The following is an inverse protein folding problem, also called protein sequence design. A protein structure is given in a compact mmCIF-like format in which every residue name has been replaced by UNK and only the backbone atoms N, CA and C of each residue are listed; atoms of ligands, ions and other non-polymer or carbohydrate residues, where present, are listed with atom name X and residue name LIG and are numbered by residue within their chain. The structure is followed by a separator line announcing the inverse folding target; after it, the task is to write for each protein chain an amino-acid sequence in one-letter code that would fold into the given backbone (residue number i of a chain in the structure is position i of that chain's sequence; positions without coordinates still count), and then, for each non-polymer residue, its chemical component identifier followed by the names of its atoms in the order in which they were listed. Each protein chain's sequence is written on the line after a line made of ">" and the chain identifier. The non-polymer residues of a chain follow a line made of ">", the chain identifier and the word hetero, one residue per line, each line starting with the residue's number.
data_IF_384665536708
#
_entry.id   IF_384665536708
#
_cell.length_a   1.000
_cell.length_b   1.000
_cell.length_c   1.000
_cell.angle_alpha   90.00
_cell.angle_beta   90.00
_cell.angle_gamma   90.00
#
_symmetry.space_group_name_H-M   'P 1'
#
loop_
_entity.id
_entity.type
_entity.pdbx_description
1 polymer ?
#
# COMPACT_ATOMS: atom_id res chain seq x y z
N UNK A 1 -21.21 48.89 14.11
CA UNK A 1 -21.17 47.80 14.67
C UNK A 1 -20.50 46.74 13.03
N UNK A 2 -19.93 46.72 13.26
CA UNK A 2 -19.41 46.15 11.71
C UNK A 2 -19.65 44.17 12.35
N UNK A 3 -20.07 43.31 11.58
CA UNK A 3 -20.53 41.99 11.53
C UNK A 3 -18.74 41.01 11.32
N UNK A 4 -18.64 40.41 12.29
CA UNK A 4 -17.81 39.60 12.17
C UNK A 4 -18.21 38.71 11.29
N UNK A 5 -17.33 38.36 9.75
CA UNK A 5 -17.29 37.41 9.18
C UNK A 5 -16.09 36.08 9.70
N UNK A 6 -16.67 35.45 10.38
CA UNK A 6 -16.19 34.27 10.42
C UNK A 6 -16.07 33.42 9.16
N UNK A 7 -14.36 33.39 9.13
CA UNK A 7 -13.81 32.84 7.77
C UNK A 7 -13.48 31.40 8.59
N UNK A 8 -14.46 30.58 8.26
CA UNK A 8 -14.42 28.94 8.47
C UNK A 8 -13.38 28.37 7.22
N UNK A 9 -12.03 28.16 7.59
CA UNK A 9 -10.95 27.89 7.06
C UNK A 9 -10.77 26.35 7.12
N UNK A 10 -11.90 25.97 5.94
CA UNK A 10 -12.07 24.60 5.53
C UNK A 10 -10.38 24.03 5.43
N UNK A 11 -9.77 23.47 6.04
CA UNK A 11 -8.37 22.40 5.66
C UNK A 11 -8.62 21.24 4.90
N UNK A 12 -8.97 21.36 3.76
CA UNK A 12 -8.87 20.38 2.67
C UNK A 12 -7.58 19.74 2.91
N UNK A 13 -7.64 18.83 3.72
CA UNK A 13 -6.26 17.38 3.82
C UNK A 13 -6.49 16.74 3.43
N UNK A 14 -5.57 16.58 2.03
CA UNK A 14 -5.55 16.00 0.99
C UNK A 14 -4.75 14.87 1.22
N UNK A 15 -5.41 13.69 1.13
CA UNK A 15 -4.41 12.31 1.76
C UNK A 15 -4.71 11.39 0.54
N UNK A 16 -3.68 11.06 0.66
CA UNK A 16 -3.04 9.58 -0.54
C UNK A 16 -3.37 8.33 -0.30
N UNK A 17 -2.95 7.48 -1.56
CA UNK A 17 -3.51 6.11 -1.09
C UNK A 17 -2.36 5.63 -0.04
N UNK A 18 -2.70 5.00 0.99
CA UNK A 18 -1.64 4.27 2.17
C UNK A 18 -1.41 2.85 2.26
N UNK A 19 -0.29 2.50 2.19
CA UNK A 19 -0.06 1.32 3.18
C UNK A 19 1.56 1.07 3.43
N UNK A 20 1.14 0.55 4.65
CA UNK A 20 2.62 0.35 5.44
C UNK A 20 3.24 -0.97 4.85
N UNK A 21 4.41 -1.03 5.05
CA UNK A 21 5.00 -2.41 4.94
C UNK A 21 5.56 -2.97 6.61
N UNK A 22 5.01 -4.47 6.69
CA UNK A 22 5.90 -4.60 8.50
C UNK A 22 6.47 -6.09 8.19
N UNK A 23 7.53 -6.28 8.52
CA UNK A 23 8.54 -7.02 8.48
C UNK A 23 8.42 -7.95 10.03
N UNK A 24 8.68 -8.95 10.44
CA UNK A 24 8.93 -9.86 11.62
C UNK A 24 10.47 -10.73 11.50
N UNK A 25 11.18 -11.05 12.24
CA UNK A 25 12.73 -11.89 11.93
C UNK A 25 12.71 -12.41 13.10
N UNK A 26 12.48 -13.52 13.25
CA UNK A 26 13.15 -14.53 14.73
C UNK A 26 14.06 -15.56 14.47
N UNK A 27 15.13 -15.50 14.91
CA UNK A 27 16.70 -15.99 15.22
C UNK A 27 17.70 -15.44 13.10
N UNK A 28 17.06 -14.29 13.05
CA UNK A 28 18.53 -14.04 11.88
C UNK A 28 18.23 -12.07 11.66
N UNK A 29 17.92 -11.66 12.84
CA UNK A 29 17.85 -9.58 12.51
C UNK A 29 18.43 -9.43 12.33
N UNK A 30 19.59 -9.34 11.31
CA UNK A 30 21.08 -8.37 10.77
C UNK A 30 19.89 -8.31 9.77
N UNK A 31 19.13 -9.30 9.32
CA UNK A 31 18.65 -9.58 7.92
C UNK A 31 17.22 -8.33 7.61
N UNK A 32 16.70 -7.65 8.74
CA UNK A 32 16.21 -6.64 8.78
C UNK A 32 16.03 -5.75 7.50
N UNK A 33 17.00 -4.76 7.66
CA UNK A 33 17.46 -3.89 6.88
C UNK A 33 17.54 -4.11 5.25
N UNK A 34 17.55 -4.82 4.96
CA UNK A 34 17.44 -5.39 3.26
C UNK A 34 16.08 -5.92 3.42
N UNK A 35 15.10 -6.75 4.14
CA UNK A 35 13.92 -7.05 4.20
C UNK A 35 12.83 -5.36 4.37
N UNK A 36 13.13 -4.60 5.25
CA UNK A 36 12.53 -3.31 4.73
C UNK A 36 12.83 -2.60 3.36
N UNK A 37 13.72 -2.45 2.94
CA UNK A 37 14.14 -2.18 1.89
C UNK A 37 13.30 -2.75 0.57
N UNK A 38 13.67 -3.59 0.57
CA UNK A 38 12.55 -4.13 -0.22
C UNK A 38 10.78 -4.15 -0.60
N UNK A 39 10.46 -3.41 1.27
CA UNK A 39 9.01 -3.48 1.17
C UNK A 39 9.17 -1.46 1.33
N UNK A 40 10.08 -0.75 1.13
CA UNK A 40 10.25 0.62 0.78
C UNK A 40 8.96 1.23 0.34
N UNK A 41 8.35 0.62 -0.94
CA UNK A 41 7.45 1.20 -2.06
C UNK A 41 6.40 1.40 -1.32
N UNK A 42 6.42 0.78 0.03
CA UNK A 42 4.81 0.49 0.58
C UNK A 42 4.73 1.89 1.64
N UNK A 43 5.84 2.56 1.84
CA UNK A 43 6.12 3.89 2.70
C UNK A 43 7.49 4.27 2.51
N UNK A 44 7.17 5.49 2.54
CA UNK A 44 8.68 6.75 2.83
C UNK A 44 8.90 7.51 3.51
N UNK A 45 7.86 7.57 4.35
CA UNK A 45 7.74 8.70 5.14
C UNK A 45 8.31 8.56 6.39
N UNK A 46 8.34 7.16 6.82
CA UNK A 46 9.06 6.75 8.33
C UNK A 46 9.82 5.21 8.25
N UNK A 47 10.39 5.02 8.77
CA UNK A 47 11.01 3.94 9.33
C UNK A 47 11.45 3.50 10.67
N UNK A 48 11.21 2.67 10.77
CA UNK A 48 11.09 1.76 12.81
C UNK A 48 10.76 0.03 12.70
N UNK A 49 12.14 0.53 14.12
CA UNK A 49 12.58 -1.01 14.36
C UNK A 49 12.05 -1.29 15.70
N UNK A 50 11.79 -2.52 16.13
CA UNK A 50 11.50 -2.93 17.68
C UNK A 50 12.27 -3.98 18.08
N UNK A 51 12.90 -4.44 19.02
CA UNK A 51 13.71 -5.29 18.72
C UNK A 51 13.86 -6.25 20.34
N UNK A 52 14.03 -7.25 20.61
CA UNK A 52 14.27 -7.82 22.12
C UNK A 52 15.42 -8.29 22.28
N UNK A 53 16.16 -7.55 23.54
CA UNK A 53 17.09 -8.32 24.04
C UNK A 53 17.00 -9.68 24.58
N UNK A 54 18.55 -10.11 24.46
CA UNK A 54 18.75 -11.07 25.07
C UNK A 54 18.24 -11.31 26.95
N UNK A 55 17.66 -10.31 27.54
CA UNK A 55 17.22 -10.00 28.89
C UNK A 55 15.95 -9.95 28.89
N UNK A 56 15.09 -9.57 27.77
CA UNK A 56 13.83 -9.65 27.29
C UNK A 56 12.91 -8.40 27.13
N UNK A 57 13.90 -7.26 27.31
CA UNK A 57 13.64 -5.93 27.27
C UNK A 57 13.38 -5.68 26.11
N UNK A 58 12.42 -4.74 25.53
CA UNK A 58 12.12 -4.37 24.02
C UNK A 58 12.87 -3.24 24.09
N UNK A 59 14.05 -3.00 23.05
CA UNK A 59 14.10 -1.85 22.37
C UNK A 59 13.73 -1.17 21.19
N UNK A 60 13.80 0.23 21.19
CA UNK A 60 12.67 0.83 19.78
C UNK A 60 13.86 2.06 19.42
N UNK A 61 13.89 1.66 18.05
CA UNK A 61 14.51 2.90 16.82
C UNK A 61 13.39 3.35 15.73
N UNK A 62 13.13 4.26 15.72
CA UNK A 62 12.19 5.38 14.96
C UNK A 62 12.62 6.27 14.41
N UNK A 63 12.37 6.29 12.82
CA UNK A 63 13.08 7.78 12.33
C UNK A 63 11.94 8.12 10.90
N UNK A 64 11.69 9.35 10.78
CA UNK A 64 11.68 10.28 9.86
C UNK A 64 12.07 9.59 8.43
N UNK A 65 11.36 9.60 7.50
CA UNK A 65 12.26 9.64 5.67
C UNK A 65 12.48 8.02 5.69
N UNK A 66 13.29 7.77 4.69
CA UNK A 66 12.95 6.58 4.06
C UNK A 66 14.48 5.49 5.06
N UNK A 67 14.11 4.37 4.25
CA UNK A 67 15.53 3.76 5.29
C UNK A 67 16.91 3.82 4.94
N UNK A 68 17.00 4.67 3.60
CA UNK A 68 18.29 4.59 3.55
C UNK A 68 19.50 6.09 3.62
N UNK A 69 18.21 7.31 4.81
CA UNK A 69 18.68 7.90 5.27
C UNK A 69 18.72 7.69 6.61
N UNK A 70 18.52 6.65 7.01
CA UNK A 70 18.84 6.02 8.54
C UNK A 70 19.36 4.74 8.47
N UNK A 71 19.38 4.17 7.18
CA UNK A 71 20.39 2.50 7.50
C UNK A 71 21.38 2.95 8.57
N UNK A 72 22.40 3.88 8.92
CA UNK A 72 23.53 3.52 9.78
C UNK A 72 23.12 3.26 10.84
N UNK A 73 21.87 4.03 11.36
CA UNK A 73 21.34 4.58 13.20
C UNK A 73 20.97 3.29 13.35
N UNK A 74 20.01 2.50 12.09
CA UNK A 74 19.50 1.53 12.54
C UNK A 74 20.27 0.35 12.62
N UNK A 75 21.21 0.20 11.99
CA UNK A 75 21.96 -0.96 11.69
C UNK A 75 23.03 -0.83 13.31
N UNK A 76 23.98 0.44 13.83
CA UNK A 76 24.18 0.85 14.78
C UNK A 76 23.36 0.15 16.40
N UNK A 77 22.19 0.25 16.14
CA UNK A 77 21.22 -0.08 17.07
C UNK A 77 20.99 -1.60 17.31
N UNK A 78 21.05 -2.30 16.10
CA UNK A 78 20.86 -3.80 15.75
C UNK A 78 21.89 -4.45 16.68
N UNK A 79 23.45 -3.98 15.56
CA UNK A 79 24.41 -4.73 16.25
C UNK A 79 24.58 -4.50 17.89
N UNK A 80 24.33 -3.27 18.49
CA UNK A 80 24.61 -3.08 19.57
C UNK A 80 23.82 -3.95 20.60
N UNK A 81 22.50 -4.17 20.01
CA UNK A 81 21.21 -4.69 21.11
C UNK A 81 21.86 -6.35 20.41
N UNK A 82 22.08 -7.03 19.33
CA UNK A 82 22.27 -8.26 19.00
C UNK A 82 20.81 -9.43 19.48
N UNK A 83 20.04 -8.47 18.57
CA UNK A 83 18.73 -9.07 19.03
C UNK A 83 18.41 -10.43 18.60
N UNK A 84 17.14 -11.78 18.99
CA UNK A 84 17.00 -12.52 19.01
C UNK A 84 15.37 -12.40 17.96
N UNK A 85 14.81 -11.09 17.86
CA UNK A 85 13.51 -11.22 17.79
C UNK A 85 13.57 -9.49 17.14
N UNK A 86 13.20 -9.47 15.74
CA UNK A 86 12.90 -7.91 15.46
C UNK A 86 11.60 -7.47 14.77
N UNK A 87 11.32 -6.60 14.66
CA UNK A 87 10.06 -6.25 13.72
C UNK A 87 10.38 -4.88 13.61
N UNK A 88 9.67 -5.26 12.18
CA UNK A 88 10.12 -3.43 11.45
C UNK A 88 8.74 -2.86 10.80
N UNK A 89 8.87 -1.62 10.22
CA UNK A 89 7.49 -1.02 9.31
C UNK A 89 8.12 0.07 8.98
N UNK A 90 7.80 -0.27 7.79
CA UNK A 90 7.62 1.40 6.74
C UNK A 90 6.45 2.10 6.46
N UNK A 91 6.81 3.35 6.61
CA UNK A 91 5.54 4.37 7.16
C UNK A 91 5.02 5.09 5.87
N UNK A 92 3.86 4.86 5.29
CA UNK A 92 3.40 5.92 4.65
C UNK A 92 2.23 6.93 4.93
N UNK A 93 2.70 8.31 5.31
CA UNK A 93 2.08 8.82 5.87
C UNK A 93 1.07 9.79 6.06
N UNK A 94 -0.39 9.36 6.70
CA UNK A 94 -1.78 9.70 6.39
C UNK A 94 -2.00 11.16 6.60
N UNK A 95 -0.65 12.04 7.07
CA UNK A 95 -1.48 13.49 8.22
C UNK A 95 -0.36 14.46 7.47
N UNK A 96 -0.64 15.55 7.56
CA UNK A 96 0.00 16.73 7.42
C UNK A 96 0.69 17.45 8.43
N UNK A 97 0.73 17.32 9.38
CA UNK A 97 1.15 17.47 10.40
C UNK A 97 2.99 17.42 11.46
N UNK A 98 3.06 17.86 12.21
CA UNK A 98 4.76 18.14 12.66
C UNK A 98 4.20 17.33 13.80
N UNK A 99 3.50 16.24 14.32
CA UNK A 99 2.44 15.25 14.98
C UNK A 99 3.59 13.84 14.82
N UNK A 100 3.66 13.51 13.53
CA UNK A 100 4.48 12.36 12.88
C UNK A 100 5.49 11.45 13.94
N UNK A 101 6.25 11.80 14.52
CA UNK A 101 7.45 11.07 14.95
C UNK A 101 6.32 10.17 15.98
N UNK A 102 4.95 10.56 16.40
CA UNK A 102 4.45 9.86 17.56
C UNK A 102 3.85 8.57 17.02
N UNK A 103 3.12 8.73 15.33
CA UNK A 103 2.85 7.89 14.81
C UNK A 103 3.51 6.70 14.11
N UNK A 104 4.48 6.94 14.47
CA UNK A 104 5.83 6.09 13.73
C UNK A 104 5.68 4.51 14.51
N UNK A 105 5.74 3.35 13.60
CA UNK A 105 5.62 2.47 14.38
C UNK A 105 7.05 1.47 13.85
N UNK A 106 7.42 0.49 14.74
CA UNK A 106 6.37 -0.30 15.52
C UNK A 106 6.32 0.63 16.60
N UNK A 107 5.21 0.31 17.68
CA UNK A 107 4.92 1.07 18.56
C UNK A 107 5.18 -0.05 20.17
N UNK A 108 5.71 0.21 21.09
CA UNK A 108 5.37 -0.34 22.39
C UNK A 108 5.01 0.03 23.81
N UNK A 109 4.84 -1.11 24.70
CA UNK A 109 4.56 -0.65 25.99
C UNK A 109 6.21 -1.32 26.46
N UNK A 110 6.05 -2.11 27.74
CA UNK A 110 7.11 -2.41 28.28
C UNK A 110 7.16 -4.05 28.22
N UNK A 111 6.09 -4.30 28.09
CA UNK A 111 6.12 -6.11 27.55
C UNK A 111 6.15 -6.43 25.90
N UNK A 112 5.25 -5.43 25.04
CA UNK A 112 5.14 -6.10 23.90
C UNK A 112 5.51 -4.85 22.98
N UNK A 113 6.04 -5.33 21.61
CA UNK A 113 6.20 -4.17 20.10
C UNK A 113 4.97 -4.92 19.54
N UNK A 114 4.23 -3.76 18.71
CA UNK A 114 3.75 -4.24 17.62
C UNK A 114 3.65 -3.16 16.07
N UNK A 115 3.58 -3.96 15.08
CA UNK A 115 3.54 -3.31 13.84
C UNK A 115 2.88 -3.20 12.90
N UNK A 116 1.51 -2.68 12.56
CA UNK A 116 -0.16 -2.95 11.91
C UNK A 116 0.58 -2.41 10.67
N UNK A 117 -0.13 -3.22 9.73
CA UNK A 117 -0.16 -2.20 7.93
C UNK A 117 -2.13 -2.68 7.87
N UNK A 118 -2.85 -1.55 7.89
CA UNK A 118 -4.30 -1.72 7.68
C UNK A 118 -4.71 -0.79 8.04
N UNK A 119 -6.35 -0.46 8.62
CA UNK A 119 -7.04 0.49 9.14
C UNK A 119 -8.12 0.30 9.97
N UNK A 120 -7.90 0.43 11.11
CA UNK A 120 -9.45 0.27 11.88
C UNK A 120 -9.99 1.54 12.14
N UNK A 121 -11.29 1.81 11.40
CA UNK A 121 -11.85 3.01 11.53
C UNK A 121 -12.88 2.98 13.25
N UNK A 122 -12.98 4.41 13.36
CA UNK A 122 -13.92 4.57 14.46
C UNK A 122 -13.31 4.53 15.70
N UNK A 123 -11.64 4.75 15.99
CA UNK A 123 -11.38 4.84 17.08
C UNK A 123 -10.61 6.09 17.18
N UNK A 124 -11.25 7.20 17.43
CA UNK A 124 -11.23 8.63 17.32
C UNK A 124 -10.60 9.12 18.52
N UNK A 125 -11.16 8.03 19.49
CA UNK A 125 -10.85 8.37 21.02
C UNK A 125 -9.05 7.69 21.56
N UNK A 126 -8.26 7.40 20.25
CA UNK A 126 -7.30 7.22 20.16
C UNK A 126 -6.54 8.11 19.36
N UNK A 127 -5.22 8.39 19.46
CA UNK A 127 -4.68 8.99 18.49
C UNK A 127 -4.12 8.78 17.00
N UNK A 128 -4.18 7.39 17.18
CA UNK A 128 -4.38 6.25 15.96
C UNK A 128 -4.49 4.47 16.50
N UNK A 129 -5.31 4.04 15.46
CA UNK A 129 -5.74 2.51 15.28
C UNK A 129 -4.63 1.69 16.01
N UNK A 130 -3.44 2.04 15.77
CA UNK A 130 -1.95 0.71 16.51
C UNK A 130 -1.87 1.09 17.97
N UNK A 131 -2.06 1.72 18.52
CA UNK A 131 -2.53 2.53 19.65
C UNK A 131 -3.71 1.90 20.80
N UNK A 132 -4.92 1.77 19.62
CA UNK A 132 -6.13 1.53 20.58
C UNK A 132 -5.52 -0.34 20.29
N UNK A 133 -5.41 -0.83 19.25
CA UNK A 133 -4.49 -2.39 19.61
C UNK A 133 -3.67 -2.54 20.74
N UNK A 134 -3.00 -1.51 20.98
CA UNK A 134 -2.05 -1.78 22.00
C UNK A 134 -2.68 -2.09 23.04
N UNK A 135 -3.63 -0.58 23.69
CA UNK A 135 -4.30 -0.25 24.95
C UNK A 135 -5.16 -1.47 25.09
N UNK A 136 -5.77 -2.24 24.15
CA UNK A 136 -6.74 -2.88 24.54
C UNK A 136 -5.90 -4.17 25.03
N UNK A 137 -4.59 -4.74 24.34
CA UNK A 137 -3.82 -6.21 25.15
C UNK A 137 -3.26 -5.11 26.19
N UNK A 138 -2.82 -4.04 26.28
CA UNK A 138 -2.19 -3.67 28.06
C UNK A 138 -3.13 -3.95 28.72
N UNK A 139 -4.28 -3.62 28.44
CA UNK A 139 -5.51 -3.64 29.47
C UNK A 139 -5.97 -5.00 29.94
N UNK A 140 -5.71 -6.14 29.33
CA UNK A 140 -6.36 -7.43 29.44
C UNK A 140 -4.95 -8.38 29.43
N UNK A 141 -3.80 -8.30 29.78
CA UNK A 141 -2.22 -8.74 29.42
C UNK A 141 -2.23 -9.52 30.92
N UNK A 142 -2.79 -8.95 31.84
CA UNK A 142 -2.92 -9.47 33.31
C UNK A 142 -4.06 -10.42 33.76
N UNK A 143 -5.13 -10.58 32.82
CA UNK A 143 -6.44 -11.04 33.41
C UNK A 143 -6.75 -12.32 32.42
N UNK A 144 -6.61 -12.15 30.95
CA UNK A 144 -6.44 -13.21 30.53
C UNK A 144 -5.45 -13.63 29.44
N UNK A 145 -5.16 -15.01 29.19
CA UNK A 145 -4.11 -15.07 28.38
C UNK A 145 -3.82 -14.36 27.33
N UNK A 146 -2.59 -14.46 26.86
CA UNK A 146 -2.58 -13.77 25.47
C UNK A 146 -2.89 -14.02 24.68
N UNK A 147 -3.12 -15.35 23.89
CA UNK A 147 -3.70 -15.88 23.31
C UNK A 147 -4.98 -15.78 22.77
N UNK A 148 -6.08 -15.52 24.33
CA UNK A 148 -7.30 -15.44 23.86
C UNK A 148 -7.08 -13.52 23.80
N UNK A 149 -6.68 -13.10 24.41
CA UNK A 149 -6.43 -11.55 24.03
C UNK A 149 -6.32 -11.69 22.34
N UNK A 150 -5.30 -12.05 22.16
CA UNK A 150 -5.31 -11.80 20.10
C UNK A 150 -6.11 -12.58 19.04
N UNK A 151 -7.35 -13.69 20.22
CA UNK A 151 -8.39 -14.41 19.59
C UNK A 151 -9.26 -13.21 20.31
N UNK A 152 -9.89 -12.84 20.97
CA UNK A 152 -10.58 -11.93 21.01
C UNK A 152 -10.70 -10.26 19.63
N UNK A 153 -9.42 -10.24 19.38
CA UNK A 153 -9.38 -8.90 18.64
C UNK A 153 -9.67 -9.45 17.17
N UNK A 154 -9.26 -10.34 16.79
CA UNK A 154 -9.86 -11.12 15.27
C UNK A 154 -11.32 -11.50 15.33
N UNK A 155 -11.73 -11.68 16.44
CA UNK A 155 -13.65 -11.82 16.31
C UNK A 155 -14.27 -10.76 16.69
N UNK A 156 -13.39 -9.31 17.55
CA UNK A 156 -14.24 -8.29 18.00
C UNK A 156 -13.94 -7.05 16.76
N UNK A 157 -12.86 -7.19 16.01
CA UNK A 157 -12.60 -5.97 15.27
C UNK A 157 -12.59 -6.37 13.73
N UNK A 158 -13.76 -6.19 13.56
CA UNK A 158 -14.05 -6.23 11.66
C UNK A 158 -13.87 -5.12 10.99
N UNK A 159 -12.38 -5.26 10.30
CA UNK A 159 -11.69 -4.33 10.10
C UNK A 159 -10.54 -5.30 9.29
N UNK A 160 -9.50 -3.93 8.54
CA UNK A 160 -8.23 -4.28 7.56
C UNK A 160 -7.50 -4.23 8.58
N UNK A 161 -6.46 -5.69 9.03
CA UNK A 161 -5.18 -5.65 9.62
C UNK A 161 -4.06 -6.59 9.72
N UNK A 162 -2.94 -6.30 9.27
CA UNK A 162 -1.91 -7.62 9.24
C UNK A 162 -0.72 -7.06 10.52
N UNK A 163 -0.52 -8.13 11.86
CA UNK A 163 0.07 -7.77 12.52
C UNK A 163 1.03 -8.36 12.55
N UNK A 164 2.64 -7.76 13.06
CA UNK A 164 3.59 -8.55 13.53
C UNK A 164 3.53 -8.03 15.48
N UNK A 165 3.88 -8.97 15.96
CA UNK A 165 4.11 -8.26 17.61
C UNK A 165 5.76 -9.20 18.01
N UNK A 166 5.96 -8.69 19.05
CA UNK A 166 7.05 -9.32 19.80
C UNK A 166 6.52 -9.58 21.37
N UNK A 167 6.00 -10.63 21.57
CA UNK A 167 5.64 -10.80 23.64
C UNK A 167 6.11 -11.86 23.78
N UNK A 168 6.90 -11.78 25.12
CA UNK A 168 6.96 -13.32 25.78
C UNK A 168 8.76 -14.13 25.05
N UNK A 169 9.50 -13.63 24.57
CA UNK A 169 10.71 -13.89 23.71
C UNK A 169 9.91 -14.67 22.49
N UNK A 170 8.61 -14.47 21.94
CA UNK A 170 8.44 -14.64 20.80
C UNK A 170 7.77 -13.86 20.05
N UNK A 171 7.68 -14.12 18.03
CA UNK A 171 6.98 -13.40 17.27
C UNK A 171 6.32 -14.11 16.80
N UNK A 172 5.08 -13.34 17.30
CA UNK A 172 3.68 -13.20 16.81
C UNK A 172 3.45 -12.52 15.09
N UNK A 173 2.52 -13.51 14.81
CA UNK A 173 1.95 -13.22 13.13
C UNK A 173 0.35 -13.08 13.21
N UNK A 174 -0.45 -12.24 13.18
CA UNK A 174 -1.92 -12.11 12.39
C UNK A 174 -2.53 -11.31 11.95
N UNK A 175 -3.85 -11.89 10.72
CA UNK A 175 -4.19 -11.61 9.41
C UNK A 175 -5.87 -11.27 10.29
N UNK A 176 -6.47 -10.19 9.74
CA UNK A 176 -7.74 -10.33 10.14
C UNK A 176 -8.35 -11.06 9.22
N UNK A 177 -9.98 -11.41 9.61
CA UNK A 177 -10.87 -12.76 9.50
C UNK A 177 -11.18 -12.19 7.69
N UNK A 178 -11.09 -11.48 6.97
CA UNK A 178 -11.04 -11.35 5.94
C UNK A 178 -9.91 -11.43 4.80
N UNK A 179 -9.13 -11.23 5.29
CA UNK A 179 -7.62 -11.08 5.12
C UNK A 179 -7.12 -10.15 3.72
N UNK A 180 -7.97 -8.75 4.12
CA UNK A 180 -7.72 -7.93 3.37
C UNK A 180 -6.52 -7.53 2.80
N UNK A 181 -5.46 -7.35 4.12
CA UNK A 181 -4.45 -7.36 3.87
C UNK A 181 -3.30 -7.97 3.62
N UNK A 182 -2.05 -8.50 2.94
CA UNK A 182 -1.18 -9.70 2.42
C UNK A 182 -0.68 -9.61 3.72
N UNK A 183 0.02 -10.99 4.42
CA UNK A 183 0.77 -10.99 4.79
C UNK A 183 1.60 -12.36 4.89
N UNK A 184 2.90 -13.12 4.57
CA UNK A 184 3.35 -14.22 4.87
C UNK A 184 4.46 -14.29 5.75
N UNK A 185 4.78 -15.90 5.36
CA UNK A 185 5.92 -16.29 6.45
C UNK A 185 6.82 -16.95 5.53
N UNK A 186 7.48 -17.66 5.90
CA UNK A 186 8.86 -18.47 5.84
C UNK A 186 9.95 -19.10 6.56
N UNK A 187 10.79 -20.18 6.38
CA UNK A 187 11.38 -20.95 7.14
C UNK A 187 12.53 -20.80 6.55
N UNK A 188 13.89 -20.41 6.83
CA UNK A 188 15.20 -21.06 6.75
C UNK A 188 15.76 -22.52 6.70
N UNK A 189 16.31 -23.04 6.05
CA UNK A 189 17.20 -24.17 6.78
C UNK A 189 17.95 -24.36 7.62
N UNK A 190 18.35 -22.55 8.46
CA UNK A 190 19.13 -22.68 9.67
C UNK A 190 17.93 -22.03 10.85
N UNK A 191 16.86 -22.85 10.52
CA UNK A 191 15.42 -22.18 11.91
C UNK A 191 15.59 -20.89 11.83
N UNK A 192 15.53 -19.86 10.91
CA UNK A 192 15.34 -18.37 11.20
C UNK A 192 14.04 -18.39 10.25
N UNK A 193 13.03 -17.59 11.43
CA UNK A 193 11.95 -17.45 10.85
C UNK A 193 11.39 -16.12 10.04
N UNK A 194 10.75 -15.37 9.16
CA UNK A 194 10.38 -14.49 8.57
C UNK A 194 8.66 -14.38 8.36
N UNK A 195 8.55 -12.90 8.52
CA UNK A 195 7.01 -13.33 8.32
C UNK A 195 6.65 -11.47 7.51
N UNK A 196 6.10 -11.47 6.78
CA UNK A 196 6.46 -9.51 5.86
C UNK A 196 5.19 -9.73 5.48
N UNK A 197 4.49 -8.10 4.73
CA UNK A 197 3.75 -7.96 4.05
C UNK A 197 3.78 -8.63 2.47
N UNK A 198 4.76 -8.79 2.46
CA UNK A 198 5.07 -8.96 1.03
C UNK A 198 6.01 -10.06 0.66
N UNK A 199 5.90 -11.30 -0.42
CA UNK A 199 6.76 -12.27 -0.52
C UNK A 199 8.27 -11.58 -0.85
N UNK A 200 8.36 -10.94 -1.78
CA UNK A 200 9.67 -9.94 -2.11
C UNK A 200 10.80 -9.50 -1.17
N UNK A 201 9.80 -9.55 -0.09
CA UNK A 201 10.88 -8.89 1.14
C UNK A 201 11.66 -10.16 1.84
N UNK A 202 11.14 -11.46 1.38
CA UNK A 202 11.74 -13.15 2.41
C UNK A 202 12.30 -14.01 1.20
N UNK A 203 11.56 -13.88 0.11
CA UNK A 203 11.77 -14.77 -1.45
C UNK A 203 12.98 -15.42 -1.65
N UNK A 204 14.38 -14.51 -1.19
CA UNK A 204 15.66 -15.11 -1.59
C UNK A 204 15.90 -15.89 -0.46
N UNK A 205 15.26 -15.61 1.08
CA UNK A 205 16.13 -15.97 1.94
C UNK A 205 15.36 -17.32 2.72
N UNK A 206 14.21 -18.10 2.52
CA UNK A 206 13.38 -18.67 2.82
C UNK A 206 13.48 -20.07 1.51
N UNK A 207 13.38 -21.11 2.49
CA UNK A 207 13.14 -22.34 1.39
C UNK A 207 11.63 -22.90 1.17
N UNK A 208 10.38 -21.80 1.67
CA UNK A 208 9.43 -21.70 1.53
C UNK A 208 8.55 -20.69 1.75
N UNK A 209 7.04 -20.27 1.18
CA UNK A 209 6.35 -18.85 1.49
C UNK A 209 5.26 -19.74 1.33
N UNK A 210 4.49 -19.43 3.10
CA UNK A 210 3.21 -19.67 3.30
C UNK A 210 2.38 -18.41 3.45
N UNK A 211 1.34 -18.20 3.51
CA UNK A 211 0.39 -17.17 3.72
C UNK A 211 0.27 -17.43 5.15
N UNK A 212 -0.12 -15.99 5.73
CA UNK A 212 -0.83 -16.28 6.88
C UNK A 212 -2.09 -15.88 6.45
N UNK A 213 -3.03 -17.13 6.57
CA UNK A 213 -4.83 -17.32 6.62
C UNK A 213 -5.49 -16.04 6.94
N UNK A 214 -6.57 -15.66 6.32
CA UNK A 214 -7.66 -15.35 7.01
C UNK A 214 -7.60 -15.36 8.12
N UNK A 215 -8.11 -14.46 9.68
CA UNK A 215 -8.22 -14.90 10.78
C UNK A 215 -7.24 -16.20 11.56
N UNK A 216 -6.30 -15.95 10.81
CA UNK A 216 -5.00 -17.20 11.47
C UNK A 216 -3.94 -16.37 12.49
N UNK A 217 -3.74 -16.80 13.68
CA UNK A 217 -2.63 -16.76 14.67
C UNK A 217 -1.81 -17.32 14.14
N UNK A 218 -0.48 -17.29 14.52
CA UNK A 218 0.55 -17.92 14.33
C UNK A 218 1.87 -17.09 15.45
N UNK A 219 2.59 -18.30 16.05
CA UNK A 219 3.33 -17.91 17.38
C UNK A 219 4.44 -18.39 16.89
N UNK A 220 6.07 -17.91 16.89
CA UNK A 220 7.21 -18.01 16.11
C UNK A 220 8.05 -18.21 17.52
N UNK A 221 8.85 -19.28 18.10
CA UNK A 221 9.60 -19.23 18.93
C UNK A 221 10.51 -20.71 18.46
N UNK A 222 11.63 -20.78 19.89
CA UNK A 222 13.14 -21.85 19.52
C UNK A 222 12.06 -23.35 19.20
N UNK A 223 10.65 -23.42 19.39
CA UNK A 223 10.30 -25.03 18.87
C UNK A 223 9.96 -24.85 17.60
N UNK A 224 9.69 -23.77 17.15
CA UNK A 224 9.33 -23.34 15.72
C UNK A 224 8.15 -22.36 15.58
N UNK A 225 7.24 -22.58 14.75
CA UNK A 225 6.09 -22.52 14.48
C UNK A 225 4.99 -22.88 14.49
N UNK A 226 3.71 -22.24 15.80
CA UNK A 226 2.61 -22.89 16.28
C UNK A 226 1.87 -22.24 15.74
N UNK A 227 0.75 -22.86 15.38
CA UNK A 227 -0.52 -22.24 14.66
C UNK A 227 -1.63 -22.47 16.06
N UNK A 228 -1.73 -20.92 16.34
CA UNK A 228 -2.94 -20.77 17.69
C UNK A 228 -3.98 -20.70 17.30
N UNK A 229 -4.47 -20.14 16.23
CA UNK A 229 -5.96 -19.81 15.94
C UNK A 229 -6.00 -20.02 13.96
N UNK A 230 -7.35 -20.30 13.93
CA UNK A 230 -8.12 -20.14 12.78
C UNK A 230 -9.38 -19.88 12.99
N UNK A 231 -9.78 -18.78 12.61
CA UNK A 231 -11.31 -18.38 12.29
C UNK A 231 -11.97 -19.06 12.02
N UNK A 232 -13.20 -19.61 12.26
CA UNK A 232 -14.17 -20.79 11.62
C UNK A 232 -14.68 -20.17 10.14
N UNK A 233 -14.82 -18.91 10.56
CA UNK A 233 -16.08 -18.65 9.41
C UNK A 233 -14.66 -17.36 8.50
N UNK A 234 -13.38 -17.45 8.48
CA UNK A 234 -12.52 -16.48 7.99
C UNK A 234 -12.85 -16.65 6.12
N UNK A 235 -12.96 -15.50 5.69
CA UNK A 235 -13.15 -15.40 4.42
C UNK A 235 -11.85 -14.91 3.67
N UNK A 236 -11.52 -15.37 2.45
CA UNK A 236 -10.20 -14.54 1.79
C UNK A 236 -11.15 -12.97 0.68
N UNK A 237 -10.84 -11.88 1.38
CA UNK A 237 -11.05 -10.80 0.64
C UNK A 237 -10.42 -10.31 0.48
N UNK A 238 -8.68 -10.35 -0.43
CA UNK A 238 -8.14 -9.39 -0.75
C UNK A 238 -8.35 -7.96 -1.47
N UNK A 239 -7.71 -7.01 -0.93
CA UNK A 239 -8.15 -6.03 -1.17
C UNK A 239 -7.32 -5.56 -2.97
N UNK A 240 -8.37 -5.59 -4.15
CA UNK A 240 -7.84 -5.54 -5.29
C UNK A 240 -6.86 -4.67 -5.99
N UNK A 241 -6.98 -3.65 -5.22
CA UNK A 241 -6.12 -2.43 -5.27
C UNK A 241 -4.39 -2.72 -5.39
N UNK A 242 -4.61 -4.08 -3.86
CA UNK A 242 -3.26 -4.73 -3.79
C UNK A 242 -2.36 -4.72 -5.44
N UNK A 243 -3.22 -5.99 -5.49
CA UNK A 243 -2.65 -6.37 -6.88
C UNK A 243 -2.72 -5.19 -8.31
N UNK A 244 -3.41 -4.27 -8.07
CA UNK A 244 -3.54 -3.55 -9.28
C UNK A 244 -2.71 -2.68 -9.14
N UNK A 245 -1.78 -1.90 -7.68
CA UNK A 245 -1.50 -0.94 -7.32
C UNK A 245 -0.07 -1.06 -6.36
N UNK A 246 -0.61 -1.39 -4.87
CA UNK A 246 0.38 -1.53 -3.70
C UNK A 246 1.71 -2.56 -4.01
N UNK A 247 0.83 -3.63 -4.56
CA UNK A 247 1.97 -4.55 -3.92
C UNK A 247 3.33 -4.66 -5.11
N UNK A 248 4.56 -5.06 -4.47
CA UNK A 248 5.74 -5.13 -5.73
C UNK A 248 5.48 -6.12 -6.96
N UNK A 249 5.24 -5.61 -8.49
CA UNK A 249 4.78 -6.98 -9.21
C UNK A 249 5.60 -8.08 -9.09
N UNK A 250 6.79 -8.22 -8.21
CA UNK A 250 7.48 -9.63 -8.23
C UNK A 250 7.41 -10.48 -7.03
N UNK A 251 6.01 -9.65 -5.94
CA UNK A 251 5.46 -10.32 -5.08
C UNK A 251 4.89 -11.76 -5.13
N UNK A 252 4.61 -12.44 -4.57
CA UNK A 252 3.52 -13.92 -4.89
C UNK A 252 2.38 -13.79 -3.68
N UNK A 253 1.73 -13.58 -3.99
CA UNK A 253 0.34 -13.66 -3.29
C UNK A 253 -0.74 -15.05 -3.88
N UNK A 254 -1.16 -15.47 -2.96
CA UNK A 254 -2.26 -17.03 -3.46
C UNK A 254 -1.41 -17.60 -4.31
N UNK A 255 0.17 -18.16 -4.41
CA UNK A 255 0.62 -18.91 -5.38
C UNK A 255 0.64 -18.10 -6.59
N UNK A 256 0.56 -16.85 -6.99
CA UNK A 256 0.95 -16.31 -8.30
C UNK A 256 1.45 -15.03 -7.93
N UNK A 257 2.26 -15.18 -9.26
CA UNK A 257 3.21 -13.22 -8.73
C UNK A 257 1.78 -12.46 -9.62
N UNK A 258 2.86 -11.32 -8.76
CA UNK A 258 1.09 -9.67 -8.94
C UNK A 258 1.49 -9.49 -10.34
N UNK A 259 3.03 -9.22 -10.47
CA UNK A 259 3.52 -9.41 -12.31
C UNK A 259 2.05 -10.16 -13.17
N UNK A 260 2.00 -11.20 -12.80
CA UNK A 260 0.78 -11.74 -13.82
C UNK A 260 -0.65 -11.39 -13.93
N UNK A 261 -1.23 -10.72 -12.88
CA UNK A 261 -2.27 -9.85 -12.84
C UNK A 261 -2.30 -8.81 -13.47
N UNK A 262 -1.23 -8.25 -13.34
CA UNK A 262 -1.23 -7.05 -14.54
C UNK A 262 -0.89 -6.61 -15.50
N UNK A 263 -0.02 -7.91 -16.35
CA UNK A 263 0.00 -8.18 -17.31
C UNK A 263 -1.55 -9.03 -18.13
N UNK A 264 -2.07 -9.75 -17.27
CA UNK A 264 -3.75 -10.18 -18.06
C UNK A 264 -4.52 -8.77 -17.96
N UNK A 265 -4.64 -7.52 -17.21
CA UNK A 265 -5.23 -6.22 -17.11
C UNK A 265 -4.71 -5.50 -18.02
N UNK A 266 -3.26 -5.64 -18.96
CA UNK A 266 -2.87 -5.21 -19.30
C UNK A 266 -3.64 -5.95 -21.26
N UNK A 267 -3.32 -7.19 -21.09
CA UNK A 267 -4.27 -7.76 -22.04
C UNK A 267 -5.60 -7.85 -22.49
N UNK A 268 -6.14 -7.59 -21.08
CA UNK A 268 -8.12 -7.55 -21.57
C UNK A 268 -7.86 -6.34 -21.72
N UNK A 269 -7.26 -4.96 -21.37
CA UNK A 269 -7.11 -3.59 -21.73
C UNK A 269 -7.60 -3.28 -23.39
N UNK A 270 -6.37 -3.86 -24.10
CA UNK A 270 -6.05 -4.29 -25.14
C UNK A 270 -7.18 -5.16 -26.00
N UNK A 271 -7.61 -6.30 -25.30
CA UNK A 271 -9.07 -6.61 -25.92
C UNK A 271 -10.11 -5.84 -26.07
N UNK A 272 -10.14 -5.07 -25.16
CA UNK A 272 -11.61 -3.76 -24.89
C UNK A 272 -11.15 -2.81 -26.14
N UNK A 273 -9.56 -2.29 -25.94
CA UNK A 273 -9.98 -0.99 -27.04
C UNK A 273 -10.15 -1.80 -28.54
N UNK A 274 -11.05 -0.77 -29.05
CA UNK A 274 -11.71 0.06 -30.38
C UNK A 274 -11.11 1.03 -31.31
N UNK A 275 -9.93 1.06 -30.94
CA UNK A 275 -8.95 1.88 -31.79
C UNK A 275 -8.21 1.19 -32.66
N UNK A 276 -8.10 1.68 -33.80
CA UNK A 276 -7.39 1.43 -34.65
C UNK A 276 -6.00 1.87 -34.25
N UNK A 277 -5.12 1.75 -33.39
CA UNK A 277 -3.58 2.54 -33.35
C UNK A 277 -2.71 1.75 -34.69
N UNK A 278 -2.10 2.90 -35.51
CA UNK A 278 -1.29 2.26 -36.93
C UNK A 278 0.10 2.36 -35.56
N UNK A 279 0.95 0.89 -35.78
CA UNK A 279 2.44 0.95 -35.56
C UNK A 279 3.27 1.60 -35.15
N UNK A 280 3.04 2.33 -36.66
CA UNK A 280 3.71 3.11 -37.55
C UNK A 280 3.91 4.75 -37.03
N UNK A 281 2.74 5.11 -36.21
CA UNK A 281 2.21 6.54 -35.49
C UNK A 281 2.06 6.69 -34.43
N UNK A 282 1.55 5.50 -33.45
CA UNK A 282 1.46 4.91 -32.28
C UNK A 282 2.72 4.47 -31.34
N UNK A 283 2.91 5.56 -30.32
CA UNK A 283 3.88 4.29 -29.17
C UNK A 283 3.18 4.38 -28.21
N UNK A 284 3.33 3.24 -26.96
CA UNK A 284 3.05 3.00 -25.82
C UNK A 284 3.83 3.50 -24.83
N UNK A 285 3.49 3.97 -24.07
CA UNK A 285 4.13 4.26 -22.25
C UNK A 285 3.60 3.75 -21.08
N UNK A 286 3.82 2.98 -20.27
CA UNK A 286 3.78 2.94 -18.79
C UNK A 286 4.03 4.10 -18.20
N UNK A 287 2.99 4.76 -17.33
CA UNK A 287 3.01 5.36 -16.17
C UNK A 287 4.26 4.86 -14.99
N UNK A 288 5.47 5.17 -14.70
CA UNK A 288 6.13 4.65 -14.15
C UNK A 288 5.85 5.06 -12.26
N UNK A 289 5.56 3.37 -11.39
CA UNK A 289 6.31 2.79 -11.68
C UNK A 289 5.13 1.29 -12.20
N UNK A 290 4.18 1.57 -11.85
CA UNK A 290 2.76 0.56 -11.36
C UNK A 290 2.13 0.50 -12.84
N UNK A 291 1.92 1.12 -13.72
CA UNK A 291 1.82 1.41 -15.23
C UNK A 291 2.61 0.34 -15.94
N UNK A 292 3.96 0.31 -15.70
CA UNK A 292 4.54 -0.49 -16.94
C UNK A 292 4.37 -1.47 -17.08
N UNK A 293 3.80 -2.21 -16.35
CA UNK A 293 3.83 -4.06 -16.64
C UNK A 293 2.45 -4.30 -17.40
N UNK A 294 1.60 -3.40 -17.24
CA UNK A 294 0.65 -3.42 -17.90
C UNK A 294 0.85 -2.26 -18.81
N UNK A 295 1.33 -1.84 -19.22
CA UNK A 295 1.53 -1.18 -20.29
C UNK A 295 2.67 -1.88 -21.70
N UNK A 296 3.14 -2.80 -21.35
CA UNK A 296 4.43 -3.51 -21.57
C UNK A 296 3.23 -4.41 -22.77
N UNK A 297 2.20 -5.44 -21.78
CA UNK A 297 1.33 -6.38 -22.11
C UNK A 297 0.35 -5.91 -22.94
N UNK A 298 0.19 -4.85 -22.95
CA UNK A 298 -0.76 -3.82 -23.70
C UNK A 298 -0.56 -3.73 -24.71
N UNK A 299 1.21 -3.50 -25.15
CA UNK A 299 1.47 -3.20 -26.20
C UNK A 299 1.73 -4.11 -27.11
N UNK A 300 2.27 -5.41 -26.44
CA UNK A 300 2.22 -6.46 -26.89
C UNK A 300 1.81 -7.03 -27.51
N UNK A 301 0.54 -7.06 -26.76
CA UNK A 301 -1.02 -7.70 -27.51
C UNK A 301 -1.30 -7.17 -28.66
N UNK A 302 -1.27 -5.70 -28.69
CA UNK A 302 -1.70 -5.04 -30.04
C UNK A 302 -0.66 -4.59 -31.17
N UNK A 303 0.73 -5.43 -30.69
CA UNK A 303 2.08 -5.27 -31.71
C UNK A 303 1.95 -3.43 -31.96
N UNK A 304 2.21 -2.83 -30.75
CA UNK A 304 2.35 -1.27 -31.14
C UNK A 304 3.85 -1.54 -30.24
N UNK A 305 4.87 -0.41 -30.65
CA UNK A 305 5.92 0.20 -30.03
C UNK A 305 5.99 0.42 -28.75
N UNK A 306 6.44 -0.14 -27.51
CA UNK A 306 6.92 0.33 -26.48
C UNK A 306 8.07 0.94 -26.25
N UNK A 307 7.84 2.39 -25.82
CA UNK A 307 8.88 3.25 -25.32
C UNK A 307 8.99 3.94 -23.97
N UNK A 308 9.86 3.36 -22.82
CA UNK A 308 9.56 4.41 -22.03
C UNK A 308 10.24 5.33 -21.19
N UNK A 309 9.49 6.46 -22.28
CA UNK A 309 9.94 8.30 -21.91
C UNK A 309 9.29 8.90 -20.97
N UNK A 310 8.54 8.25 -20.16
CA UNK A 310 7.97 8.54 -18.66
C UNK A 310 9.11 7.99 -17.87
N UNK A 311 10.21 8.99 -17.13
CA UNK A 311 11.14 8.22 -15.91
C UNK A 311 10.54 8.49 -14.78
N UNK A 312 10.89 7.68 -13.74
CA UNK A 312 10.90 8.55 -12.38
C UNK A 312 12.15 8.76 -11.77
N UNK A 313 11.58 10.16 -11.21
CA UNK A 313 13.58 10.43 -10.45
C UNK A 313 13.96 10.06 -9.45
N UNK A 314 15.18 9.51 -9.06
CA UNK A 314 15.62 8.88 -8.39
C UNK A 314 16.29 9.99 -7.02
N UNK A 315 15.95 11.05 -7.57
CA UNK A 315 15.97 12.49 -6.41
C UNK A 315 15.45 12.07 -5.33
N UNK A 316 16.18 11.71 -4.08
CA UNK A 316 15.75 11.75 -2.86
C UNK A 316 14.90 13.08 -2.38
N UNK A 317 13.96 13.86 -2.58
CA UNK A 317 13.38 15.36 -2.26
C UNK A 317 13.38 14.91 -0.59
N UNK A 318 13.86 15.81 0.32
CA UNK A 318 14.07 15.69 1.67
C UNK A 318 12.22 16.04 1.90
N UNK A 319 11.76 14.99 2.42
CA UNK A 319 10.45 14.55 2.99
C UNK A 319 9.41 15.32 2.76
N UNK A 320 9.05 15.15 1.31
CA UNK A 320 7.98 15.08 0.40
C UNK A 320 7.69 14.83 -0.98
N UNK A 321 7.25 13.67 -1.17
CA UNK A 321 6.52 13.08 -2.45
C UNK A 321 5.04 13.96 -2.34
N UNK A 322 4.86 15.07 -1.70
CA UNK A 322 3.98 15.42 -1.53
C UNK A 322 3.24 16.20 -2.48
N UNK A 323 3.02 15.76 -3.89
CA UNK A 323 2.96 16.66 -5.22
C UNK A 323 1.73 17.54 -5.04
N UNK A 324 1.00 17.14 -3.82
CA UNK A 324 -0.60 17.29 -4.31
C UNK A 324 -1.15 18.31 -2.92
N UNK A 325 -0.36 18.72 -2.65
CA UNK A 325 -0.38 19.73 -1.35
C UNK A 325 -0.46 21.24 -1.44
N UNK A 326 0.05 21.61 -3.03
CA UNK A 326 0.37 22.49 -3.42
C UNK A 326 -1.01 23.39 -4.06
N UNK A 327 -1.03 24.71 -3.60
CA UNK A 327 -2.17 25.69 -3.67
C UNK A 327 -2.63 26.37 -5.11
N UNK A 328 -1.13 26.22 -6.08
CA UNK A 328 -1.40 27.25 -7.48
C UNK A 328 -1.18 25.52 -8.32
N UNK A 329 -1.61 26.16 -9.88
CA UNK A 329 -1.40 25.10 -10.78
C UNK A 329 0.34 25.16 -10.73
N UNK A 330 0.82 26.18 -10.91
CA UNK A 330 2.41 26.33 -11.20
C UNK A 330 3.30 25.45 -10.46
N UNK A 331 2.77 25.49 -8.63
CA UNK A 331 3.48 24.23 -7.99
C UNK A 331 3.28 22.57 -8.11
N UNK A 332 1.85 23.19 -8.82
CA UNK A 332 1.54 21.25 -9.21
C UNK A 332 2.54 20.73 -9.93
N UNK A 333 2.87 21.55 -10.97
CA UNK A 333 3.55 21.03 -12.27
C UNK A 333 4.86 21.35 -12.12
N UNK A 334 5.71 22.18 -11.26
CA UNK A 334 6.98 21.76 -10.58
C UNK A 334 6.75 20.34 -9.82
N UNK A 335 5.68 19.89 -8.86
CA UNK A 335 5.78 18.86 -8.54
C UNK A 335 5.89 17.28 -9.43
N UNK A 336 4.99 17.72 -9.95
CA UNK A 336 5.15 16.59 -11.65
C UNK A 336 7.04 16.59 -12.44
N UNK A 337 6.76 17.65 -12.69
CA UNK A 337 8.27 17.73 -12.64
C UNK A 337 9.26 17.14 -11.89
N UNK A 338 9.54 17.21 -10.34
CA UNK A 338 10.27 16.25 -9.44
C UNK A 338 10.02 15.14 -9.63
N UNK A 339 9.00 14.57 -9.29
CA UNK A 339 8.97 13.07 -10.05
C UNK A 339 8.50 12.10 -11.11
N UNK A 340 8.26 13.58 -12.04
CA UNK A 340 9.08 12.35 -13.56
C UNK A 340 9.84 12.96 -14.28
N UNK A 341 10.85 12.58 -14.85
CA UNK A 341 11.44 12.83 -15.96
C UNK A 341 10.90 12.50 -17.65
N UNK A 342 10.80 13.37 -18.67
CA UNK A 342 10.48 13.27 -19.70
C UNK A 342 11.37 13.32 -20.85
N UNK A 343 11.45 12.32 -21.94
CA UNK A 343 12.70 12.58 -23.18
C UNK A 343 11.78 12.88 -24.19
N UNK A 344 12.08 14.59 -24.19
CA UNK A 344 10.99 15.45 -25.40
C UNK A 344 11.32 14.41 -26.46
N UNK A 345 12.63 14.27 -27.22
CA UNK A 345 12.60 13.44 -28.63
C UNK A 345 11.92 12.70 -28.52
N UNK A 346 11.28 11.53 -27.96
CA UNK A 346 10.29 10.32 -27.81
C UNK A 346 9.02 10.92 -27.81
N UNK A 347 8.89 12.13 -27.26
CA UNK A 347 7.61 12.65 -27.21
C UNK A 347 7.47 13.15 -28.57
N UNK A 348 7.68 14.47 -28.98
CA UNK A 348 7.61 15.58 -29.68
C UNK A 348 7.14 14.78 -31.34
N UNK A 349 5.96 15.28 -31.67
CA UNK A 349 5.26 14.82 -33.12
C UNK A 349 4.83 13.02 -33.02
N UNK A 350 4.32 12.58 -31.96
CA UNK A 350 4.35 11.28 -32.06
C UNK A 350 2.58 11.30 -31.31
N UNK A 351 1.87 10.21 -31.68
CA UNK A 351 0.82 10.35 -30.89
C UNK A 351 0.99 9.06 -29.96
N UNK A 352 0.90 9.21 -28.71
CA UNK A 352 1.12 8.49 -27.81
C UNK A 352 -0.26 8.18 -27.10
N UNK A 353 0.10 6.51 -26.43
CA UNK A 353 -0.95 5.65 -25.58
C UNK A 353 0.08 5.43 -24.32
N UNK A 354 -0.73 6.56 -23.52
CA UNK A 354 -0.09 6.47 -22.17
C UNK A 354 -1.32 5.01 -21.04
N UNK A 355 -0.48 4.70 -20.27
CA UNK A 355 -1.09 3.14 -19.57
C UNK A 355 -0.77 3.83 -18.19
N UNK A 356 -1.04 4.18 -16.92
CA UNK A 356 -1.50 4.15 -15.55
C UNK A 356 -2.25 2.94 -15.00
N UNK A 357 -2.29 2.52 -13.44
CA UNK A 357 -2.31 1.32 -13.19
C UNK A 357 -4.03 1.94 -12.88
N UNK A 358 -4.11 3.41 -12.33
CA UNK A 358 -5.65 3.37 -11.79
C UNK A 358 -5.47 5.26 -12.18
N UNK A 359 -6.75 6.05 -12.03
CA UNK A 359 -7.01 7.58 -11.75
C UNK A 359 -8.33 7.92 -10.89
N UNK A 360 -7.59 7.96 -9.58
CA UNK A 360 -8.09 8.59 -8.05
C UNK A 360 -8.77 10.32 -8.24
N UNK A 361 -7.84 10.97 -8.33
CA UNK A 361 -8.33 12.32 -8.62
C UNK A 361 -7.78 13.19 -9.78
N UNK A 362 -7.33 12.49 -10.47
CA UNK A 362 -6.72 12.41 -12.09
C UNK A 362 -5.91 13.81 -11.71
N UNK A 363 -4.89 14.69 -10.87
CA UNK A 363 -4.19 15.18 -10.82
C UNK A 363 -3.04 15.42 -11.48
N UNK A 364 -2.33 13.58 -10.83
CA UNK A 364 -0.96 13.46 -11.42
C UNK A 364 -1.31 12.97 -13.02
N UNK A 365 -2.54 12.58 -13.48
CA UNK A 365 -2.69 12.32 -14.92
C UNK A 365 -2.61 13.47 -15.87
N UNK A 366 -3.49 14.48 -15.16
CA UNK A 366 -3.68 16.13 -15.74
C UNK A 366 -2.21 16.32 -16.46
N UNK A 367 -1.66 16.49 -15.11
CA UNK A 367 -0.17 17.24 -15.11
C UNK A 367 0.80 16.44 -16.27
N UNK A 368 0.48 14.95 -16.21
CA UNK A 368 1.68 14.11 -17.32
C UNK A 368 0.94 14.52 -18.57
N UNK A 369 -0.54 14.63 -19.04
CA UNK A 369 -0.95 15.14 -20.34
C UNK A 369 -0.40 16.71 -20.69
N UNK A 370 -0.41 17.49 -19.55
CA UNK A 370 -0.34 18.75 -19.49
C UNK A 370 1.18 18.63 -20.12
N UNK A 371 2.09 18.16 -19.85
CA UNK A 371 3.47 18.14 -20.21
C UNK A 371 3.97 17.18 -21.58
N UNK A 372 3.15 16.59 -21.73
CA UNK A 372 3.29 15.63 -23.10
C UNK A 372 2.78 16.49 -24.08
N UNK A 373 1.57 17.33 -24.03
CA UNK A 373 1.30 18.35 -25.17
C UNK A 373 2.52 19.45 -25.00
N UNK A 374 2.77 19.95 -23.50
CA UNK A 374 3.80 20.84 -24.00
C UNK A 374 5.03 20.96 -24.67
N UNK A 375 5.50 19.13 -24.14
CA UNK A 375 6.52 18.54 -25.87
C UNK A 375 6.03 17.90 -26.87
N UNK A 376 4.94 19.02 -27.36
CA UNK A 376 4.92 18.77 -28.40
C UNK A 376 4.08 17.21 -29.36
N UNK A 377 3.39 16.45 -28.55
CA UNK A 377 2.74 15.20 -28.20
C UNK A 377 1.57 15.60 -29.79
N UNK A 378 0.96 14.79 -30.52
CA UNK A 378 -0.28 14.89 -31.15
C UNK A 378 -1.04 14.73 -31.00
N UNK A 379 -1.37 13.33 -30.55
CA UNK A 379 -2.47 13.34 -29.69
C UNK A 379 -2.02 12.42 -28.48
N UNK A 380 -2.96 12.13 -27.54
CA UNK A 380 -2.43 11.44 -25.99
C UNK A 380 -4.06 10.33 -25.78
N UNK A 381 -3.78 9.43 -25.61
CA UNK A 381 -5.09 8.13 -25.26
C UNK A 381 -4.40 7.66 -24.10
N UNK A 382 -5.53 7.79 -23.46
CA UNK A 382 -4.96 7.27 -21.90
C UNK A 382 -5.47 6.16 -21.70
N UNK A 383 -5.31 4.55 -21.19
CA UNK A 383 -5.36 3.64 -20.83
C UNK A 383 -5.53 3.40 -19.44
N UNK A 384 -6.41 2.81 -18.62
CA UNK A 384 -6.62 2.50 -17.15
C UNK A 384 -6.90 1.40 -17.31
N UNK A 385 -5.90 0.24 -16.81
CA UNK A 385 -6.41 -1.13 -16.70
C UNK A 385 -7.05 -1.56 -15.33
N UNK A 386 -7.42 -0.91 -14.88
CA UNK A 386 -8.26 -0.49 -13.69
C UNK A 386 -9.63 -0.38 -14.14
N UNK A 387 -10.54 -0.67 -13.07
CA UNK A 387 -12.82 0.23 -13.23
C UNK A 387 -12.06 1.46 -12.82
N UNK A 388 -13.21 2.20 -13.05
CA UNK A 388 -13.38 4.17 -12.46
C UNK A 388 -13.52 3.89 -10.81
N UNK A 389 -12.61 4.58 -9.81
CA UNK A 389 -12.58 4.36 -8.57
C UNK A 389 -13.80 5.75 -8.23
N UNK A 390 -15.04 5.01 -8.01
CA UNK A 390 -15.68 5.92 -7.57
C UNK A 390 -16.89 6.01 -5.93
N UNK A 391 -16.03 5.17 -5.35
CA UNK A 391 -16.58 4.99 -3.95
C UNK A 391 -15.48 5.49 -2.77
N UNK A 392 -15.77 5.89 -1.80
CA UNK A 392 -14.31 6.07 -0.64
C UNK A 392 -14.14 4.39 0.26
N UNK A 393 -12.69 4.18 0.62
CA UNK A 393 -12.48 3.12 1.08
C UNK A 393 -12.37 3.37 2.50
N UNK A 394 -13.05 2.49 3.53
CA UNK A 394 -13.07 2.71 4.63
C UNK A 394 -12.10 1.20 5.36
N UNK A 395 -10.99 0.80 4.52
CA UNK A 395 -10.22 -0.26 5.06
C UNK A 395 -8.78 -0.13 4.44
N UNK A 396 -8.27 1.81 4.21
CA UNK A 396 -6.80 1.97 4.24
C UNK A 396 -7.06 2.12 2.76
N UNK A 397 -7.50 2.48 2.29
CA UNK A 397 -7.41 3.63 0.82
C UNK A 397 -7.67 4.69 1.44
N UNK A 398 -6.89 5.66 1.66
CA UNK A 398 -7.02 7.21 1.99
C UNK A 398 -8.46 7.82 0.70
N UNK A 399 -9.54 7.75 0.28
CA UNK A 399 -10.41 8.09 -0.18
C UNK A 399 -11.71 8.73 0.62
N UNK A 400 -11.21 9.71 1.28
CA UNK A 400 -12.51 10.20 2.72
C UNK A 400 -13.66 10.71 1.51
N UNK A 401 -13.64 11.58 0.87
CA UNK A 401 -14.64 11.79 0.25
C UNK A 401 -15.02 11.42 -1.13
N UNK A 402 -16.23 11.61 -2.01
CA UNK A 402 -16.03 10.98 -3.12
C UNK A 402 -15.94 12.28 -3.62
N UNK A 403 -16.18 13.16 -3.66
CA UNK A 403 -16.52 14.48 -4.14
C UNK A 403 -14.61 14.67 -5.16
N UNK A 404 -13.78 13.94 -4.28
CA UNK A 404 -12.57 14.29 -4.77
C UNK A 404 -11.64 12.88 -5.97
N UNK A 405 -12.88 12.45 -6.14
CA UNK A 405 -12.66 11.39 -6.98
C UNK A 405 -13.09 12.21 -8.55
N UNK A 406 -11.82 11.97 -9.36
CA UNK A 406 -12.30 12.19 -10.68
C UNK A 406 -13.79 11.31 -11.34
N UNK A 407 -13.85 10.96 -11.16
CA UNK A 407 -14.77 9.41 -11.82
C UNK A 407 -16.34 9.80 -11.30
N UNK A 408 -16.10 10.57 -9.92
CA UNK A 408 -17.59 10.70 -8.83
C UNK A 408 -18.60 11.42 -9.78
N UNK A 409 -20.00 10.76 -9.95
CA UNK A 409 -20.73 11.71 -10.84
C UNK A 409 -20.50 11.99 -12.27
N UNK A 410 -19.44 11.07 -12.76
CA UNK A 410 -19.54 11.69 -14.17
C UNK A 410 -19.11 10.43 -15.55
N UNK A 411 -19.46 11.12 -16.74
CA UNK A 411 -19.21 9.79 -17.19
C UNK A 411 -17.70 9.87 -18.50
N UNK A 412 -17.96 8.70 -19.03
CA UNK A 412 -16.39 8.63 -19.77
C UNK A 412 -16.22 10.13 -20.49
N UNK A 413 -17.22 10.45 -21.29
CA UNK A 413 -16.88 11.84 -21.89
C UNK A 413 -16.91 12.93 -20.99
N UNK A 414 -16.67 12.97 -20.01
CA UNK A 414 -17.22 14.49 -18.78
C UNK A 414 -15.15 14.19 -18.20
N UNK A 415 -14.55 12.81 -17.77
CA UNK A 415 -13.47 12.22 -17.09
C UNK A 415 -12.67 13.04 -18.64
N UNK A 416 -12.66 12.15 -19.90
CA UNK A 416 -11.85 12.04 -20.60
C UNK A 416 -11.63 13.84 -21.35
N UNK A 417 -12.44 14.85 -21.14
CA UNK A 417 -12.31 15.98 -21.62
C UNK A 417 -11.93 17.06 -20.08
N UNK A 418 -11.88 16.61 -19.27
CA UNK A 418 -11.61 17.15 -17.36
C UNK A 418 -9.84 16.98 -17.06
N UNK A 419 -9.83 15.08 -18.35
CA UNK A 419 -8.27 15.04 -18.52
C UNK A 419 -7.40 15.87 -19.28
N UNK A 420 -8.01 16.22 -20.64
CA UNK A 420 -7.64 16.58 -21.63
C UNK A 420 -7.22 15.71 -22.19
N UNK A 421 -7.71 14.70 -22.85
CA UNK A 421 -6.90 13.92 -23.70
C UNK A 421 -8.28 13.59 -24.86
N UNK A 422 -7.50 12.67 -25.84
CA UNK A 422 -8.23 12.77 -27.55
C UNK A 422 -8.76 11.52 -26.85
N UNK A 423 -8.68 10.35 -26.13
CA UNK A 423 -9.21 9.17 -25.85
C UNK A 423 -9.12 8.76 -24.69
N UNK A 424 -10.23 7.88 -24.06
CA UNK A 424 -10.10 7.31 -22.60
C UNK A 424 -10.51 6.35 -22.38
N UNK A 425 -10.09 5.28 -21.30
CA UNK A 425 -10.24 3.76 -21.80
C UNK A 425 -10.27 3.00 -19.99
N UNK A 426 -11.29 2.53 -19.72
CA UNK A 426 -10.97 1.68 -18.10
C UNK A 426 -11.50 0.80 -18.53
N UNK A 427 -11.00 -0.39 -17.66
CA UNK A 427 -11.94 -1.66 -17.87
C UNK A 427 -12.96 -1.76 -16.67
N UNK A 428 -13.73 -2.50 -16.75
CA UNK A 428 -14.89 -2.42 -15.82
C UNK A 428 -14.91 -3.64 -14.79
N UNK A 429 -15.73 -3.77 -13.83
CA UNK A 429 -14.91 -4.54 -12.37
C UNK A 429 -15.90 -6.18 -12.93
N UNK A 430 -16.35 -6.06 -13.63
CA UNK A 430 -16.40 -7.51 -14.68
C UNK A 430 -15.36 -8.14 -15.71
N UNK A 431 -14.62 -7.43 -15.76
CA UNK A 431 -13.14 -7.91 -16.43
C UNK A 431 -11.87 -8.23 -15.21
N UNK A 432 -12.70 -8.14 -14.06
CA UNK A 432 -11.54 -8.86 -12.91
C UNK A 432 -11.76 -10.29 -12.32
N UNK A 433 -12.72 -10.60 -13.23
CA UNK A 433 -13.01 -12.24 -12.80
C UNK A 433 -12.02 -13.15 -12.60
N UNK A 434 -10.83 -13.20 -12.53
CA UNK A 434 -9.93 -13.53 -12.79
C UNK A 434 -8.73 -13.38 -11.62
N UNK A 435 -9.04 -12.48 -10.71
CA UNK A 435 -9.11 -11.96 -9.24
C UNK A 435 -9.02 -13.00 -7.91
N UNK A 436 -8.68 -12.93 -7.27
CA UNK A 436 -9.44 -14.45 -6.13
C UNK A 436 -10.46 -14.04 -5.96
N UNK A 437 -11.21 -15.31 -6.00
CA UNK A 437 -12.98 -14.78 -5.57
C UNK A 437 -12.83 -13.82 -4.29
N UNK A 438 -13.76 -13.09 -4.20
CA UNK A 438 -14.44 -12.54 -3.19
C UNK A 438 -12.94 -11.17 -2.55
N UNK A 439 -12.64 -11.09 -4.00
CA UNK A 439 -11.43 -9.67 -3.80
C UNK A 439 -12.44 -8.56 -3.45
N UNK A 440 -11.82 -7.60 -2.24
CA UNK A 440 -12.26 -6.46 -2.19
C UNK A 440 -12.24 -5.20 -3.09
N UNK A 441 -13.39 -4.98 -3.60
CA UNK A 441 -13.53 -3.66 -4.63
C UNK A 441 -14.31 -2.81 -4.30
N UNK A 442 -14.92 -2.46 -2.91
CA UNK A 442 -15.56 -0.99 -2.59
C UNK A 442 -15.48 -0.04 -3.31
N UNK A 443 -14.44 0.41 -3.59
CA UNK A 443 -13.71 1.94 -4.32
C UNK A 443 -13.93 1.71 -5.48
N UNK A 444 -14.29 0.76 -6.19
CA UNK A 444 -15.00 0.36 -7.58
C UNK A 444 -16.56 0.83 -7.67
N UNK A 445 -17.11 0.42 -6.45
CA UNK A 445 -18.33 0.73 -6.46
C UNK A 445 -19.50 -0.58 -6.26
N UNK A 446 -18.75 -1.95 -6.06
CA UNK A 446 -18.67 -3.22 -5.29
C UNK A 446 -19.26 -3.91 -4.42
N UNK A 447 -20.36 -3.32 -3.69
CA UNK A 447 -20.96 -3.31 -2.40
C UNK A 447 -20.47 -5.36 -2.32
N UNK A 448 -19.71 -5.67 -0.90
CA UNK A 448 -19.53 -6.31 -0.64
C UNK A 448 -20.33 -6.94 0.90
N UNK A 449 -21.71 -7.44 1.06
CA UNK A 449 -22.69 -7.64 2.26
C UNK A 449 -21.54 -8.56 3.37
N UNK A 450 -20.86 -9.13 3.03
CA UNK A 450 -20.02 -10.31 3.88
C UNK A 450 -19.27 -9.62 4.74
N UNK A 451 -18.48 -8.54 4.05
CA UNK A 451 -17.68 -7.76 4.76
C UNK A 451 -18.67 -6.45 5.80
N UNK A 452 -18.81 -7.14 6.56
CA UNK A 452 -19.97 -6.31 8.08
C UNK A 452 -18.86 -5.51 8.61
N UNK A 453 -18.16 -4.20 8.26
CA UNK A 453 -17.61 -3.53 9.22
C UNK A 453 -18.40 -3.00 10.40
N UNK A 454 -17.96 -3.77 11.48
CA UNK A 454 -18.84 -2.95 12.84
C UNK A 454 -18.53 -1.38 13.02
N UNK A 455 -19.40 -0.76 13.43
CA UNK A 455 -19.71 0.29 13.64
C UNK A 455 -18.65 0.89 15.05
N UNK A 456 -19.01 0.17 15.64
CA UNK A 456 -18.81 0.11 17.21
C UNK A 456 -17.51 -1.42 17.83
N UNK A 457 -16.77 -1.39 18.25
CA UNK A 457 -15.83 -2.15 18.55
C UNK A 457 -15.72 -2.55 20.11
N UNK A 458 -16.69 -3.94 20.28
CA UNK A 458 -16.82 -4.43 21.66
C UNK A 458 -15.80 -4.59 22.53
N UNK A 459 -14.42 -4.49 22.32
CA UNK A 459 -13.33 -3.96 23.28
C UNK A 459 -13.41 -3.05 24.51
N UNK A 460 -14.08 -1.92 23.74
CA UNK A 460 -14.34 -1.30 24.72
C UNK A 460 -15.30 -0.98 26.32
N UNK A 461 -15.62 -2.44 26.22
CA UNK A 461 -15.92 -2.96 27.30
C UNK A 461 -15.53 -3.85 28.50
#
# INVERSE_FOLDING_TARGET
>A
MPLIRIFFLVFYVLLLLFMCGIIGIYNNSNNIIDCLNKLQHRGKDGVGIAMNTKTGNIILEKKLGTLEENKDILLDTINKTNPNIVIGHVRYSTRTSNEYTNELQPIMSNKIAIAHNGNIPNVENYKHDTLYILNYIENNIDTISFHEILINLINSIHSAYSLVLIYDNCLYALRDRYGIRPLCYGKTSNDSYYVSSESIAIEDRVSSICEVKPGQIIKINASGIEEIYNHPHAQQSLCAFELIYFMNPDSRILGTYVRTYRENLGIILAKKDKHNFSPKDHVVCGVPSSGIVAAESYAKYLKLPYEQFILKTNKTTNGSDRTFILPTQQSRIEAINKKFIFIEEAIKDKNLIIVDDTIVRGNIMKGIIKKLKDYGAKTIHVRIPAPRVIDICQLGIAIHSKEELIAYNKNMNEIKNELNCDSLLYLETSDLDFFPKESYMECFGVHQPSINLSTKYTLDR
#
